data_IF_575026934297
#
_entry.id   IF_575026934297
#
_cell.length_a   1.000
_cell.length_b   1.000
_cell.length_c   1.000
_cell.angle_alpha   90.00
_cell.angle_beta   90.00
_cell.angle_gamma   90.00
#
_symmetry.space_group_name_H-M   'P 1'
#
loop_
_entity.id
_entity.type
_entity.pdbx_description
1 polymer ?
#
# COMPACT_ATOMS: atom_id res chain seq x y z
N UNK A 1 -15.14 -29.16 3.36
CA UNK A 1 -13.85 -28.73 2.83
C UNK A 1 -14.72 -27.87 2.10
N UNK A 2 -15.53 -27.56 1.78
CA UNK A 2 -16.51 -26.49 0.61
C UNK A 2 -17.32 -25.40 1.58
N UNK A 3 -17.51 -26.18 3.16
CA UNK A 3 -18.13 -24.80 3.59
C UNK A 3 -16.83 -23.99 4.69
N UNK A 4 -16.07 -24.63 4.49
CA UNK A 4 -14.47 -23.92 5.04
C UNK A 4 -13.76 -23.24 4.28
N UNK A 5 -13.85 -23.15 2.70
CA UNK A 5 -13.12 -22.36 1.81
C UNK A 5 -14.70 -21.30 1.87
N UNK A 6 -15.72 -21.37 1.76
CA UNK A 6 -16.34 -20.56 1.67
C UNK A 6 -16.83 -19.39 2.89
N UNK A 7 -16.11 -20.07 4.03
CA UNK A 7 -16.20 -19.36 5.26
C UNK A 7 -14.92 -18.01 4.96
N UNK A 8 -13.86 -18.83 4.52
CA UNK A 8 -12.61 -18.44 4.54
C UNK A 8 -12.45 -16.84 3.39
N UNK A 9 -13.12 -17.58 2.10
CA UNK A 9 -13.59 -16.50 0.94
C UNK A 9 -14.83 -15.30 1.76
N UNK A 10 -15.51 -15.43 2.26
CA UNK A 10 -16.32 -14.71 2.80
C UNK A 10 -15.44 -13.39 4.18
N UNK A 11 -14.89 -14.22 4.92
CA UNK A 11 -13.66 -13.44 5.64
C UNK A 11 -13.23 -12.69 5.04
N UNK A 12 -12.12 -13.11 3.44
CA UNK A 12 -11.35 -12.66 3.26
C UNK A 12 -12.50 -11.02 2.64
N UNK A 13 -13.37 -11.20 1.76
CA UNK A 13 -13.85 -10.40 1.29
C UNK A 13 -14.26 -9.14 2.50
N UNK A 14 -15.10 -9.63 3.83
CA UNK A 14 -15.30 -8.51 4.71
C UNK A 14 -14.26 -7.69 5.26
N UNK A 15 -13.01 -8.58 5.06
CA UNK A 15 -11.67 -7.72 5.52
C UNK A 15 -11.21 -6.27 4.37
N UNK A 16 -11.05 -7.23 3.52
CA UNK A 16 -11.14 -6.23 2.16
C UNK A 16 -12.12 -5.31 1.70
N UNK A 17 -13.32 -5.14 2.02
CA UNK A 17 -14.27 -4.00 2.08
C UNK A 17 -14.02 -2.66 3.57
N UNK A 18 -13.36 -4.10 4.81
CA UNK A 18 -13.19 -2.72 5.62
C UNK A 18 -12.28 -1.83 5.22
N UNK A 19 -10.97 -2.43 4.80
CA UNK A 19 -9.51 -1.88 4.27
C UNK A 19 -10.16 -0.80 3.36
N UNK A 20 -10.74 -0.73 2.30
CA UNK A 20 -11.38 -0.27 1.17
C UNK A 20 -11.83 0.93 1.97
N UNK A 21 -12.92 1.04 3.02
CA UNK A 21 -13.64 2.00 3.51
C UNK A 21 -12.84 3.07 4.19
N UNK A 22 -11.52 2.36 5.08
CA UNK A 22 -11.10 3.10 5.67
C UNK A 22 -9.75 3.85 4.48
N UNK A 23 -9.51 3.15 3.81
CA UNK A 23 -9.06 3.77 2.15
C UNK A 23 -9.92 5.37 2.28
N UNK A 24 -11.25 5.52 1.72
CA UNK A 24 -12.01 6.15 1.42
C UNK A 24 -12.35 7.59 2.27
N UNK A 25 -11.91 6.63 3.62
CA UNK A 25 -12.11 7.98 4.12
C UNK A 25 -11.35 8.32 5.00
N UNK A 26 -9.60 8.10 4.16
CA UNK A 26 -8.78 8.98 4.47
C UNK A 26 -8.86 9.98 4.19
N UNK A 27 -7.56 11.46 4.95
CA UNK A 27 -7.66 12.31 4.07
C UNK A 27 -6.27 12.44 3.10
N UNK A 28 -5.70 11.63 2.87
CA UNK A 28 -4.53 11.81 2.58
C UNK A 28 -3.83 10.20 2.14
N UNK A 29 -2.47 10.35 1.19
CA UNK A 29 -2.03 8.96 1.51
C UNK A 29 -1.03 8.22 2.02
N UNK A 30 -0.44 9.52 3.28
CA UNK A 30 0.24 9.11 4.41
C UNK A 30 -0.57 8.79 5.42
N UNK A 31 -1.95 8.89 5.27
CA UNK A 31 -2.64 8.06 6.45
C UNK A 31 -3.01 7.03 5.86
N UNK A 32 -3.33 6.92 5.12
CA UNK A 32 -3.83 5.29 4.16
C UNK A 32 -2.36 4.65 4.69
N UNK A 33 -0.69 5.05 4.39
CA UNK A 33 0.19 4.12 4.56
C UNK A 33 0.81 4.40 5.78
N UNK A 34 0.58 4.83 6.97
CA UNK A 34 0.91 4.99 8.15
C UNK A 34 -0.32 4.38 9.18
N UNK A 35 -1.32 4.32 8.67
CA UNK A 35 -2.51 3.72 9.38
C UNK A 35 -3.31 2.11 9.53
N UNK A 36 -2.73 1.80 7.84
CA UNK A 36 -3.41 0.75 7.09
C UNK A 36 -2.63 -0.30 6.57
N UNK A 37 -1.39 0.14 6.68
CA UNK A 37 -0.18 -0.61 6.19
C UNK A 37 -0.11 -2.20 6.52
N UNK A 38 -0.26 -2.62 8.11
CA UNK A 38 -0.42 -3.30 8.69
C UNK A 38 -1.53 -4.38 8.07
N UNK A 39 -2.93 -4.21 8.20
CA UNK A 39 -3.68 -4.49 7.77
C UNK A 39 -3.74 -5.06 6.36
N UNK A 40 -3.09 -4.09 5.40
CA UNK A 40 -2.76 -4.25 4.22
C UNK A 40 -2.29 -5.72 4.28
N UNK A 41 -0.61 -5.21 4.67
CA UNK A 41 -0.22 -6.88 4.76
C UNK A 41 -0.49 -7.83 5.08
N UNK A 42 -1.26 -8.23 5.90
CA UNK A 42 -1.53 -8.82 6.65
C UNK A 42 -2.77 -9.61 5.68
N UNK A 43 -3.38 -9.26 4.88
CA UNK A 43 -4.76 -9.12 3.83
C UNK A 43 -3.74 -9.75 2.95
N UNK A 44 -3.07 -9.72 2.57
CA UNK A 44 -2.11 -10.34 1.56
C UNK A 44 -0.97 -11.26 1.96
N UNK A 45 -0.89 -11.65 2.93
CA UNK A 45 0.17 -12.55 3.77
C UNK A 45 1.57 -11.88 2.72
N UNK A 46 1.54 -10.50 3.26
CA UNK A 46 3.16 -10.18 2.63
C UNK A 46 4.01 -9.23 3.50
N UNK A 47 5.18 -9.48 3.55
CA UNK A 47 6.43 -8.88 4.33
C UNK A 47 6.32 -7.06 4.33
N UNK A 48 6.37 -6.88 3.09
CA UNK A 48 6.35 -5.43 2.67
C UNK A 48 5.59 -4.75 1.62
N UNK A 49 5.40 -3.72 1.92
CA UNK A 49 4.14 -2.91 0.76
C UNK A 49 5.07 -1.24 0.50
N UNK A 50 4.95 -0.80 -0.67
CA UNK A 50 5.49 0.23 -1.28
C UNK A 50 4.66 1.01 -2.08
N UNK A 51 3.97 2.30 -1.68
CA UNK A 51 3.19 2.34 -2.72
C UNK A 51 3.95 4.15 -3.36
N UNK A 52 3.75 4.40 -4.34
CA UNK A 52 4.54 4.86 -5.34
C UNK A 52 3.75 6.04 -5.77
N UNK A 53 3.58 7.48 -6.13
CA UNK A 53 3.12 8.90 -6.09
C UNK A 53 3.61 9.39 -7.38
N UNK A 54 3.44 9.57 -8.44
CA UNK A 54 4.13 10.52 -9.41
C UNK A 54 4.39 11.72 -9.23
N UNK A 55 5.38 12.47 -8.94
CA UNK A 55 6.23 13.95 -8.69
C UNK A 55 6.17 13.85 -10.85
N UNK A 56 4.87 14.58 -11.17
CA UNK A 56 5.02 14.95 -12.57
C UNK A 56 6.03 16.44 -12.88
N UNK A 57 6.33 16.66 -11.60
CA UNK A 57 7.08 18.69 -11.99
C UNK A 57 8.60 18.08 -12.33
N UNK A 58 8.81 17.23 -11.45
CA UNK A 58 10.95 16.48 -11.28
C UNK A 58 10.74 15.16 -12.43
N UNK A 59 10.21 14.64 -13.13
CA UNK A 59 9.69 13.44 -13.64
C UNK A 59 10.49 12.13 -12.79
N UNK A 60 9.67 12.00 -11.20
CA UNK A 60 10.31 11.35 -10.56
C UNK A 60 9.26 10.63 -10.26
N UNK A 61 8.58 8.94 -9.59
CA UNK A 61 8.02 8.58 -8.60
C UNK A 61 8.80 8.89 -7.18
N UNK A 62 7.62 8.70 -6.81
CA UNK A 62 8.34 9.34 -4.78
C UNK A 62 7.21 8.33 -4.17
N UNK A 63 8.01 7.42 -2.86
CA UNK A 63 7.43 6.31 -1.84
C UNK A 63 7.77 7.16 -0.45
N UNK A 64 6.71 6.86 0.49
CA UNK A 64 6.48 7.67 1.59
C UNK A 64 6.73 5.94 2.50
N UNK A 65 7.74 6.23 3.47
CA UNK A 65 7.39 4.80 4.30
C UNK A 65 7.80 5.79 6.06
N UNK A 66 7.23 5.01 6.73
CA UNK A 66 8.03 5.03 8.44
C UNK A 66 9.06 4.21 8.77
N UNK A 67 9.42 4.53 9.51
CA UNK A 67 10.66 3.75 10.69
C UNK A 67 10.72 4.37 11.71
N UNK A 68 10.20 3.44 12.44
CA UNK A 68 9.95 4.45 13.64
C UNK A 68 9.11 5.51 14.15
N UNK A 69 9.65 6.59 14.55
CA UNK A 69 8.86 7.99 14.19
C UNK A 69 9.68 8.49 13.10
N UNK A 70 9.84 8.54 12.53
CA UNK A 70 10.55 9.06 11.15
C UNK A 70 9.43 9.12 9.70
N UNK A 71 9.24 9.54 9.40
CA UNK A 71 8.74 9.26 7.65
C UNK A 71 9.82 10.22 6.92
N UNK A 72 10.41 8.74 6.02
CA UNK A 72 11.50 8.58 4.95
C UNK A 72 10.39 8.34 3.71
N UNK A 73 10.89 9.19 2.82
CA UNK A 73 11.26 9.33 1.37
C UNK A 73 11.92 8.30 0.37
N UNK A 74 11.40 7.62 -0.55
CA UNK A 74 12.10 7.17 -1.67
C UNK A 74 11.96 8.31 -2.94
N UNK A 75 13.00 8.75 -3.47
CA UNK A 75 12.82 9.29 -5.09
C UNK A 75 13.34 8.01 -5.81
N UNK A 76 12.58 7.80 -6.65
CA UNK A 76 13.46 7.17 -8.04
C UNK A 76 13.08 7.91 -9.33
N UNK A 77 13.76 8.04 -9.85
CA UNK A 77 13.27 8.52 -11.45
C UNK A 77 12.58 7.75 -12.58
N UNK A 78 11.81 8.06 -13.50
CA UNK A 78 10.92 7.50 -14.48
C UNK A 78 12.20 7.21 -15.64
N UNK A 79 13.07 6.49 -15.57
CA UNK A 79 13.69 5.99 -16.24
C UNK A 79 14.14 4.55 -16.10
N UNK A 80 15.11 3.96 -17.27
CA UNK A 80 15.50 2.65 -17.32
C UNK A 80 16.47 2.05 -16.12
N UNK A 81 16.63 2.95 -15.30
CA UNK A 81 17.94 2.91 -13.79
C UNK A 81 17.49 1.55 -12.63
N UNK A 82 16.17 1.43 -12.58
CA UNK A 82 15.51 1.06 -12.01
C UNK A 82 14.17 -0.08 -12.09
N UNK A 83 13.87 -0.75 -11.60
CA UNK A 83 12.71 -1.50 -11.87
C UNK A 83 11.43 -1.01 -11.44
N UNK A 84 11.22 0.16 -10.53
CA UNK A 84 10.40 1.00 -10.41
C UNK A 84 9.95 2.04 -10.95
N UNK A 85 10.99 2.36 -11.85
CA UNK A 85 11.05 3.98 -12.42
C UNK A 85 10.83 2.97 -14.13
N UNK A 86 11.28 1.80 -14.31
CA UNK A 86 10.61 1.47 -15.90
C UNK A 86 9.41 1.54 -16.04
N UNK A 87 8.54 2.63 -16.31
CA UNK A 87 7.32 2.59 -17.00
C UNK A 87 7.13 2.91 -18.13
#
# INVERSE_FOLDING_TARGET
MEKELLEKQLEYQKKLNSITTKIYSARDTNEILLNLQEEILALFDADRITVYAIDRKKEEIVSKFKTGDEVNEIMVPIDNNSIAGYC
#
